data_IF_262784035792
#
_entry.id   IF_262784035792
#
_cell.length_a   1.000
_cell.length_b   1.000
_cell.length_c   1.000
_cell.angle_alpha   90.00
_cell.angle_beta   90.00
_cell.angle_gamma   90.00
#
_symmetry.space_group_name_H-M   'P 1'
#
loop_
_entity.id
_entity.type
_entity.pdbx_description
1 polymer ?
#
# COMPACT_ATOMS: atom_id res chain seq x y z
N UNK A 1 32.82 23.10 -18.16
CA UNK A 1 31.13 23.26 -17.80
C UNK A 1 30.22 22.15 -18.22
N UNK A 2 29.88 21.23 -17.60
CA UNK A 2 29.04 19.79 -18.66
C UNK A 2 27.44 21.02 -18.64
N UNK A 3 27.11 21.20 -20.00
CA UNK A 3 25.74 21.35 -20.05
C UNK A 3 24.88 20.31 -19.45
N UNK A 4 24.25 20.64 -18.65
CA UNK A 4 23.10 19.76 -18.03
C UNK A 4 21.73 19.24 -19.39
N UNK A 5 21.85 18.43 -20.19
CA UNK A 5 20.81 17.73 -21.66
C UNK A 5 19.57 18.22 -20.99
N UNK A 6 18.55 18.02 -21.69
CA UNK A 6 16.89 17.82 -21.47
C UNK A 6 16.82 16.26 -21.73
N UNK A 7 17.91 14.98 -22.00
CA UNK A 7 17.96 13.41 -21.78
C UNK A 7 18.15 13.48 -20.13
N UNK A 8 18.98 14.05 -19.97
CA UNK A 8 19.72 13.98 -18.85
C UNK A 8 18.56 14.25 -17.70
N UNK A 9 17.94 15.16 -17.83
CA UNK A 9 16.73 16.05 -16.88
C UNK A 9 15.01 14.42 -17.04
N UNK A 10 15.32 14.35 -18.25
CA UNK A 10 14.73 13.02 -18.20
C UNK A 10 15.25 11.80 -17.47
N UNK A 11 16.29 11.46 -17.49
CA UNK A 11 16.76 10.01 -16.99
C UNK A 11 16.53 10.58 -14.94
N UNK A 12 16.90 11.61 -14.85
CA UNK A 12 16.54 11.79 -13.27
C UNK A 12 15.16 11.55 -12.74
N UNK A 13 14.80 12.29 -13.85
CA UNK A 13 12.88 11.60 -13.07
C UNK A 13 12.65 10.59 -13.42
N UNK A 14 12.53 9.89 -14.27
CA UNK A 14 12.51 8.11 -14.05
C UNK A 14 12.95 7.66 -13.53
N UNK A 15 14.02 7.44 -12.93
CA UNK A 15 14.86 7.01 -12.18
C UNK A 15 14.45 7.69 -10.46
N UNK A 16 13.91 8.76 -10.30
CA UNK A 16 12.91 9.29 -9.70
C UNK A 16 11.92 8.52 -9.30
N UNK A 17 10.60 8.46 -10.53
CA UNK A 17 9.56 7.97 -10.49
C UNK A 17 9.74 6.50 -9.79
N UNK A 18 10.54 5.73 -11.10
CA UNK A 18 10.84 4.02 -10.28
C UNK A 18 11.38 3.64 -8.84
N UNK A 19 12.28 4.90 -8.17
CA UNK A 19 12.19 4.99 -6.89
C UNK A 19 11.17 4.94 -6.16
N UNK A 20 10.06 5.69 -6.28
CA UNK A 20 9.34 5.79 -5.45
C UNK A 20 7.94 4.69 -5.53
N UNK A 21 7.90 4.35 -7.04
CA UNK A 21 6.99 2.95 -6.77
C UNK A 21 8.23 1.77 -6.05
N UNK A 22 9.49 2.06 -6.03
CA UNK A 22 9.96 0.78 -5.52
C UNK A 22 9.59 0.75 -3.66
N UNK A 23 9.43 2.41 -3.11
CA UNK A 23 9.45 2.41 -1.66
C UNK A 23 7.65 1.85 -1.56
N UNK A 24 6.77 2.51 -2.56
CA UNK A 24 5.34 1.60 -2.47
C UNK A 24 5.69 -0.16 -2.26
N UNK A 25 6.24 -0.87 -2.91
CA UNK A 25 6.32 -2.09 -2.53
C UNK A 25 7.15 -2.26 -1.23
N UNK A 26 8.36 -2.32 -1.06
CA UNK A 26 8.55 -2.00 0.03
C UNK A 26 7.70 -2.20 1.29
N UNK A 27 6.17 -0.99 1.23
CA UNK A 27 5.78 -0.89 2.63
C UNK A 27 4.62 -2.07 2.63
N UNK A 28 4.25 -3.12 1.12
CA UNK A 28 3.69 -3.60 1.04
C UNK A 28 4.30 -4.63 1.45
N UNK A 29 5.32 -5.46 1.04
CA UNK A 29 6.10 -6.62 1.55
C UNK A 29 6.11 -6.71 2.65
N UNK A 30 5.91 -5.34 3.47
CA UNK A 30 6.48 -5.32 5.14
C UNK A 30 4.66 -5.63 5.68
N UNK A 31 4.18 -5.41 4.81
CA UNK A 31 2.83 -5.24 5.13
C UNK A 31 2.21 -7.32 4.90
N UNK A 32 2.93 -7.51 3.94
CA UNK A 32 2.17 -9.39 3.57
C UNK A 32 3.56 -10.10 4.54
N UNK A 33 4.32 -9.50 5.53
CA UNK A 33 4.88 -10.44 6.00
C UNK A 33 4.53 -10.56 7.29
N UNK A 34 4.15 -9.00 8.03
CA UNK A 34 2.99 -9.14 9.26
C UNK A 34 1.87 -10.07 8.93
N UNK A 35 0.93 -9.84 8.05
CA UNK A 35 -0.34 -10.81 7.82
C UNK A 35 0.37 -12.02 7.59
N UNK A 36 1.21 -12.46 6.90
CA UNK A 36 1.26 -14.10 7.23
C UNK A 36 1.94 -14.31 8.61
N UNK A 37 2.76 -13.46 9.24
CA UNK A 37 3.01 -13.75 10.95
C UNK A 37 1.57 -13.92 11.59
N UNK A 38 1.08 -13.02 11.80
CA UNK A 38 -0.27 -13.28 11.85
C UNK A 38 -0.96 -14.08 12.29
N UNK A 39 -1.19 -14.70 10.57
CA UNK A 39 -1.88 -15.97 10.37
C UNK A 39 -1.47 -17.06 10.78
N UNK A 40 0.16 -17.37 10.88
CA UNK A 40 0.53 -18.53 11.36
C UNK A 40 0.20 -18.65 12.90
N UNK A 41 0.06 -17.57 13.75
CA UNK A 41 0.04 -17.48 15.10
C UNK A 41 -1.86 -17.44 15.05
N UNK A 42 -2.81 -17.84 14.02
CA UNK A 42 -4.18 -17.90 14.06
C UNK A 42 -5.09 -16.87 14.41
N UNK A 43 -4.14 -15.46 14.28
CA UNK A 43 -5.09 -14.61 14.00
C UNK A 43 -5.50 -14.53 12.08
N UNK A 44 -6.58 -13.69 12.41
CA UNK A 44 -7.50 -13.44 11.25
C UNK A 44 -7.79 -11.78 10.43
N UNK A 45 -6.61 -10.90 11.25
CA UNK A 45 -6.82 -9.60 11.48
C UNK A 45 -5.81 -8.69 11.61
N UNK A 46 -5.45 -7.76 11.07
CA UNK A 46 -4.81 -7.21 11.77
C UNK A 46 -4.86 -5.68 11.76
N UNK A 47 -4.28 -4.46 12.44
CA UNK A 47 -4.16 -3.12 12.14
C UNK A 47 -2.88 -2.74 11.37
N UNK A 48 -2.86 -1.78 10.24
CA UNK A 48 -1.17 -1.76 9.89
C UNK A 48 -0.91 -0.80 9.57
N UNK A 49 -0.18 0.00 10.63
CA UNK A 49 0.20 1.18 10.72
C UNK A 49 0.93 2.00 8.88
N UNK A 50 0.84 2.41 8.42
CA UNK A 50 1.42 2.83 6.83
C UNK A 50 2.59 3.70 7.43
N UNK A 51 4.07 3.78 6.79
CA UNK A 51 4.92 4.43 7.46
C UNK A 51 4.87 5.87 6.31
N UNK A 52 4.97 6.70 6.72
CA UNK A 52 4.77 8.37 5.77
C UNK A 52 6.10 8.62 4.92
N UNK A 53 7.01 7.99 5.64
CA UNK A 53 8.78 7.83 4.67
C UNK A 53 8.85 6.86 5.27
N UNK A 54 9.99 6.39 3.83
CA UNK A 54 11.04 4.88 3.93
C UNK A 54 12.71 5.68 3.60
N UNK A 55 13.33 5.48 5.12
CA UNK A 55 14.41 5.42 5.00
C UNK A 55 15.42 5.21 3.58
N UNK A 56 16.19 5.93 2.74
CA UNK A 56 16.62 5.35 1.35
C UNK A 56 15.79 5.77 0.31
N UNK A 57 14.37 6.16 0.42
CA UNK A 57 13.72 6.14 -1.01
C UNK A 57 13.22 7.53 -0.78
N UNK A 58 13.08 8.15 -2.26
CA UNK A 58 12.66 9.82 -2.01
C UNK A 58 11.45 9.92 -1.69
N UNK A 59 11.34 11.17 -1.45
CA UNK A 59 9.49 11.34 -0.51
C UNK A 59 8.46 11.09 -1.93
N UNK A 60 7.69 10.62 -1.40
CA UNK A 60 6.25 10.14 -2.48
C UNK A 60 4.82 10.68 -1.36
N UNK A 61 3.82 10.99 -2.28
CA UNK A 61 2.72 10.92 -2.31
C UNK A 61 2.15 10.15 -1.23
N UNK A 62 1.61 10.26 -0.19
CA UNK A 62 1.66 9.48 1.01
C UNK A 62 -0.04 8.90 0.64
N UNK A 63 -1.16 9.64 0.13
CA UNK A 63 -2.38 8.89 -0.62
C UNK A 63 -2.43 8.13 -1.83
N UNK A 64 -1.38 8.22 -2.68
CA UNK A 64 -1.35 7.23 -3.86
C UNK A 64 -0.49 6.36 -3.02
N UNK A 65 0.10 6.23 -2.20
CA UNK A 65 0.98 5.08 -1.65
C UNK A 65 0.05 4.10 -0.83
N UNK A 66 -1.28 4.87 -0.05
CA UNK A 66 -2.16 4.29 0.70
C UNK A 66 -3.00 3.44 -0.44
N UNK A 67 -3.66 4.44 -1.67
CA UNK A 67 -4.16 3.83 -2.42
C UNK A 67 -3.59 2.39 -2.89
N UNK A 68 -2.29 2.58 -3.38
CA UNK A 68 -1.89 1.56 -3.90
C UNK A 68 -1.71 0.23 -2.99
N UNK A 69 -1.24 0.10 -2.01
CA UNK A 69 -1.30 -1.09 -0.61
C UNK A 69 -2.70 -1.64 -0.75
N UNK A 70 -4.05 -0.78 -0.54
CA UNK A 70 -5.46 -0.79 -0.52
C UNK A 70 -5.63 -1.62 -1.54
N UNK A 71 -5.25 -1.17 -2.75
CA UNK A 71 -5.66 -1.72 -3.93
C UNK A 71 -4.91 -3.34 -4.56
N UNK A 72 -4.02 -2.80 -3.67
CA UNK A 72 -3.02 -4.86 -3.88
C UNK A 72 -3.27 -5.80 -3.25
N UNK A 73 -3.71 -5.39 -1.91
CA UNK A 73 -4.39 -6.21 -0.79
C UNK A 73 -5.46 -6.71 -1.40
N UNK A 74 -6.51 -5.64 -1.73
CA UNK A 74 -7.63 -6.29 -2.30
C UNK A 74 -7.98 -7.05 -3.55
N UNK A 75 -7.07 -7.06 -4.66
CA UNK A 75 -6.66 -8.14 -5.68
C UNK A 75 -6.08 -9.09 -5.56
N UNK A 76 -6.00 -9.34 -3.79
CA UNK A 76 -5.51 -10.42 -3.35
C UNK A 76 -6.89 -11.59 -2.43
N UNK A 77 -7.96 -10.65 -2.39
CA UNK A 77 -8.88 -10.81 -2.20
C UNK A 77 -9.01 -10.72 -0.51
N UNK A 78 -8.22 -9.82 -0.09
CA UNK A 78 -8.15 -9.20 1.79
C UNK A 78 -9.19 -8.60 1.85
N UNK A 79 -10.26 -8.70 2.51
CA UNK A 79 -10.89 -7.56 3.42
C UNK A 79 -9.73 -6.27 3.68
N UNK A 80 -9.91 -4.85 3.14
CA UNK A 80 -9.01 -3.85 3.58
C UNK A 80 -9.77 -2.16 3.82
N UNK A 81 -9.99 -1.70 4.87
CA UNK A 81 -10.52 -0.57 5.06
C UNK A 81 -9.58 0.51 5.66
N UNK A 82 -9.56 1.83 5.35
CA UNK A 82 -8.50 2.80 5.97
C UNK A 82 -9.51 3.56 6.86
N UNK A 83 -8.92 3.53 8.28
CA UNK A 83 -9.77 4.06 9.51
C UNK A 83 -9.56 5.40 9.91
N UNK A 84 -10.07 6.53 10.04
CA UNK A 84 -10.40 7.83 10.40
C UNK A 84 -9.37 8.01 10.52
N UNK A 85 -8.59 7.92 11.08
CA UNK A 85 -6.67 8.65 11.54
C UNK A 85 -5.72 8.87 10.22
N UNK A 86 -6.71 8.28 8.96
CA UNK A 86 -6.06 8.62 7.90
C UNK A 86 -4.35 7.67 7.56
N UNK A 87 -3.80 6.76 8.73
CA UNK A 87 -2.96 6.27 8.80
C UNK A 87 -2.65 4.62 8.82
N UNK A 88 -3.96 4.26 9.38
CA UNK A 88 -4.30 2.44 9.36
C UNK A 88 -4.93 2.24 8.61
N UNK A 89 -4.63 0.78 8.32
CA UNK A 89 -5.10 0.39 7.24
C UNK A 89 -6.38 -0.68 8.17
N UNK A 90 -6.89 -1.17 8.61
CA UNK A 90 -7.60 -2.61 9.20
C UNK A 90 -7.27 -3.51 7.63
N UNK A 91 -6.79 -4.67 8.01
CA UNK A 91 -6.82 -5.65 6.79
C UNK A 91 -7.37 -7.11 7.53
N UNK A 92 -8.16 -7.69 7.26
CA UNK A 92 -9.13 -9.34 7.33
C UNK A 92 -9.30 -9.93 5.93
N UNK A 93 -8.49 -10.98 6.78
CA UNK A 93 -9.50 -12.22 5.98
C UNK A 93 -9.97 -13.45 6.60
N UNK A 94 -11.29 -12.93 7.16
CA UNK A 94 -12.26 -13.26 7.96
C UNK A 94 -13.70 -13.10 6.89
N UNK A 95 -14.33 -14.35 6.99
CA UNK A 95 -15.60 -14.69 5.88
C UNK A 95 -16.32 -13.53 6.25
N UNK A 96 -16.87 -13.01 7.27
CA UNK A 96 -18.15 -12.27 7.63
C UNK A 96 -17.43 -10.85 7.60
N UNK A 97 -16.01 -10.01 6.96
CA UNK A 97 -15.53 -9.31 7.13
C UNK A 97 -15.82 -8.97 4.99
N UNK A 98 -15.18 -9.92 4.52
CA UNK A 98 -15.14 -10.41 2.94
C UNK A 98 -16.55 -10.24 2.58
N UNK A 99 -17.56 -11.46 3.14
CA UNK A 99 -18.90 -10.71 2.64
C UNK A 99 -20.08 -9.44 2.57
N UNK A 100 -19.38 -9.24 3.66
CA UNK A 100 -20.07 -7.68 3.70
C UNK A 100 -19.12 -6.63 2.92
N UNK A 101 -18.33 -6.49 2.33
CA UNK A 101 -17.84 -5.68 1.42
C UNK A 101 -18.51 -5.48 0.30
N UNK A 102 -18.59 -7.61 -0.45
CA UNK A 102 -19.35 -7.68 -1.82
C UNK A 102 -20.82 -7.11 -1.46
N UNK A 103 -22.07 -7.11 -0.35
CA UNK A 103 -22.94 -6.98 -0.15
C UNK A 103 -22.86 -5.13 -0.33
N UNK A 104 -22.40 -4.08 0.38
CA UNK A 104 -22.37 -3.14 0.68
C UNK A 104 -21.82 -2.43 -1.36
N UNK A 105 -20.90 -3.38 -2.03
CA UNK A 105 -20.98 -2.88 -3.56
C UNK A 105 -22.15 -3.31 -3.89
N UNK A 106 -22.90 -4.21 -3.67
CA UNK A 106 -24.08 -4.91 -4.75
C UNK A 106 -25.62 -3.47 -4.18
N UNK A 107 -25.42 -2.70 -2.82
CA UNK A 107 -26.36 -1.65 -2.82
C UNK A 107 -26.07 -0.62 -3.43
N UNK A 108 -25.19 -0.46 -3.61
CA UNK A 108 -24.72 1.25 -4.39
C UNK A 108 -25.02 1.06 -5.97
N UNK A 109 -25.30 0.16 -6.57
CA UNK A 109 -25.92 0.07 -7.89
C UNK A 109 -27.33 0.33 -8.59
#
# INVERSE_FOLDING_TARGET
>A
MNKISLHDLYEIKKKKDSKICESFNVILNGCNKKIKKIAEMGGQSLYYVVPPIIIGYPLYDYEKCINYIITSLQKSGLYVSLLPNKNTLYISWKIEDISNNSKNRLLLQ
#
